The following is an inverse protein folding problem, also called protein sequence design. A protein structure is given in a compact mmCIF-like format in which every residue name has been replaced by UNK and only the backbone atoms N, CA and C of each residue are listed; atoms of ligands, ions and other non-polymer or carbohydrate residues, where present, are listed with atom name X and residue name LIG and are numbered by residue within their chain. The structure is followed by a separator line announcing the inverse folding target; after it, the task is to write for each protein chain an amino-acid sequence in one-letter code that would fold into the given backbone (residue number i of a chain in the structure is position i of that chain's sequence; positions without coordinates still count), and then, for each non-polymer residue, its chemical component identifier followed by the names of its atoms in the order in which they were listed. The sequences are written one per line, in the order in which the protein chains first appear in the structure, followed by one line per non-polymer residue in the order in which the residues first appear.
data_IF_637182163415
#
_entry.id   IF_637182163415
#
_cell.length_a   1.000
_cell.length_b   1.000
_cell.length_c   1.000
_cell.angle_alpha   90.00
_cell.angle_beta   90.00
_cell.angle_gamma   90.00
#
_symmetry.space_group_name_H-M   'P 1'
#
loop_
_entity.id
_entity.type
_entity.pdbx_description
1 polymer ?
#
# COMPACT_ATOMS: atom_id res chain seq x y z
N UNK A 1 -6.04 -1.12 -10.68
CA UNK A 1 -6.09 -0.44 -11.49
C UNK A 1 -5.43 -1.22 -12.85
N UNK A 2 -6.87 -1.06 -13.49
CA UNK A 2 -6.46 -1.40 -14.95
C UNK A 2 -6.44 0.17 -15.96
N UNK A 3 -5.81 -0.15 -17.13
CA UNK A 3 -5.68 0.94 -18.01
C UNK A 3 -7.62 1.42 -18.38
N UNK A 4 -8.05 0.16 -18.75
CA UNK A 4 -9.25 0.03 -19.32
C UNK A 4 -10.09 -1.46 -18.24
N UNK A 5 -11.64 -1.26 -18.81
CA UNK A 5 -12.10 -2.31 -18.06
C UNK A 5 -11.94 -3.72 -18.65
N UNK A 6 -11.63 -3.84 -19.87
CA UNK A 6 -11.18 -5.25 -20.45
C UNK A 6 -9.59 -5.29 -20.75
N UNK A 7 -8.87 -5.09 -20.34
CA UNK A 7 -7.01 -5.12 -20.15
C UNK A 7 -7.33 -6.15 -18.70
N UNK A 8 -6.69 -7.08 -19.08
CA UNK A 8 -5.89 -7.99 -17.78
C UNK A 8 -5.05 -7.62 -17.01
N UNK A 9 -4.35 -6.92 -17.66
CA UNK A 9 -2.54 -6.23 -17.06
C UNK A 9 -3.26 -5.19 -15.89
N UNK A 10 -2.35 -5.19 -14.94
CA UNK A 10 -2.57 -4.20 -13.88
C UNK A 10 -1.59 -3.20 -13.88
N UNK A 11 -1.38 -2.00 -13.68
CA UNK A 11 -0.73 -1.14 -14.27
C UNK A 11 -0.20 -0.75 -12.91
N UNK A 12 -1.43 -0.56 -11.98
CA UNK A 12 -1.06 0.17 -10.29
C UNK A 12 -1.99 -0.72 -9.29
N UNK A 13 -1.91 0.19 -8.38
CA UNK A 13 -2.87 -0.41 -6.91
C UNK A 13 -3.26 1.10 -7.10
N UNK A 14 -4.39 0.62 -5.81
CA UNK A 14 -4.90 2.30 -5.57
C UNK A 14 -5.53 1.71 -4.08
N UNK A 15 -5.03 2.89 -2.77
CA UNK A 15 -5.00 2.79 -1.03
C UNK A 15 -5.32 4.07 -0.53
N UNK A 16 -5.43 3.33 0.38
CA UNK A 16 -5.51 4.55 1.67
C UNK A 16 -4.74 5.76 1.20
N UNK A 17 -3.36 5.78 1.03
CA UNK A 17 -2.54 7.03 0.97
C UNK A 17 -2.79 7.60 -0.52
N UNK A 18 -3.31 6.72 -1.47
CA UNK A 18 -4.07 7.32 -2.90
C UNK A 18 -5.19 8.53 -1.98
N UNK A 19 -6.08 7.67 -1.46
CA UNK A 19 -7.45 8.49 -0.54
C UNK A 19 -7.10 9.92 0.07
N UNK A 20 -5.75 9.35 1.06
CA UNK A 20 -5.44 10.13 1.62
C UNK A 20 -4.53 11.87 0.84
N UNK A 21 -3.90 11.23 0.09
CA UNK A 21 -3.60 12.59 -1.11
C UNK A 21 -4.58 13.43 -1.64
N UNK A 22 -5.81 12.41 -2.59
CA UNK A 22 -6.64 13.30 -2.58
C UNK A 22 -7.49 13.60 -1.72
N UNK A 23 -8.00 13.54 -0.74
CA UNK A 23 -8.34 14.48 0.42
C UNK A 23 -7.52 15.43 1.11
N UNK A 24 -6.13 15.75 0.50
CA UNK A 24 -5.68 16.85 1.38
C UNK A 24 -5.50 17.57 0.38
N UNK A 25 -5.88 17.35 -1.29
CA UNK A 25 -5.40 18.39 -2.24
C UNK A 25 -7.24 18.92 -1.87
N UNK A 26 -8.15 17.84 -1.90
CA UNK A 26 -9.57 18.61 -1.57
C UNK A 26 -9.84 19.80 -1.01
N UNK A 27 -9.38 19.34 0.55
CA UNK A 27 -9.46 20.42 1.57
C UNK A 27 -8.51 21.47 1.74
N UNK A 28 -7.59 21.43 0.70
CA UNK A 28 -6.83 22.17 0.28
C UNK A 28 -5.25 22.43 1.30
N UNK A 29 -5.04 21.36 1.86
CA UNK A 29 -3.73 21.34 2.61
C UNK A 29 -2.79 20.57 2.28
N UNK A 30 -3.07 20.10 0.62
CA UNK A 30 -1.65 19.69 0.10
C UNK A 30 -1.02 21.07 -0.48
N UNK A 31 0.83 20.68 -0.41
CA UNK A 31 1.37 21.53 -1.00
C UNK A 31 2.19 21.43 -2.11
N UNK A 32 1.46 21.33 -3.55
CA UNK A 32 1.98 20.71 -4.45
C UNK A 32 3.52 21.49 -4.90
N UNK A 33 3.98 20.73 -5.60
CA UNK A 33 5.41 21.02 -6.17
C UNK A 33 4.91 22.32 -7.73
N UNK A 34 5.64 22.84 -7.96
CA UNK A 34 5.31 24.33 -8.69
C UNK A 34 4.82 22.87 -10.61
N UNK A 35 5.30 22.23 -10.75
CA UNK A 35 4.82 21.13 -11.76
C UNK A 35 3.16 20.46 -12.01
N UNK A 36 2.82 20.10 -10.48
CA UNK A 36 1.52 19.60 -9.77
C UNK A 36 0.83 20.93 -9.69
N UNK A 37 0.84 22.02 -9.66
CA UNK A 37 -0.10 22.91 -8.68
C UNK A 37 -1.54 23.06 -10.04
N UNK A 38 -1.13 22.89 -11.46
CA UNK A 38 -2.43 22.86 -12.46
C UNK A 38 -3.33 21.26 -11.69
N UNK A 39 -2.44 20.65 -11.54
CA UNK A 39 -3.40 19.80 -11.41
C UNK A 39 -3.95 19.49 -10.12
N UNK A 40 -3.66 19.76 -9.52
CA UNK A 40 -4.42 19.94 -7.97
C UNK A 40 -5.18 20.88 -7.93
N UNK A 41 -5.13 22.39 -8.95
CA UNK A 41 -6.10 23.11 -8.87
C UNK A 41 -7.18 22.26 -9.57
N UNK A 42 -6.61 21.27 -10.63
CA UNK A 42 -8.35 20.68 -11.08
C UNK A 42 -9.04 19.81 -10.67
N UNK A 43 -8.04 18.59 -10.11
CA UNK A 43 -8.87 17.93 -8.66
C UNK A 43 -9.81 18.74 -7.79
N UNK A 44 -9.11 19.84 -6.86
CA UNK A 44 -9.52 20.46 -6.03
C UNK A 44 -11.26 21.32 -6.80
N UNK A 45 -11.21 21.70 -8.00
CA UNK A 45 -12.40 21.98 -8.95
C UNK A 45 -13.40 21.36 -8.84
N UNK A 46 -12.84 19.90 -9.73
CA UNK A 46 -13.22 18.99 -10.05
C UNK A 46 -14.06 18.31 -8.49
N UNK A 47 -14.05 18.41 -7.53
CA UNK A 47 -14.33 17.90 -6.20
C UNK A 47 -14.93 18.74 -6.26
N UNK A 48 -15.30 20.06 -5.72
CA UNK A 48 -16.11 20.90 -5.31
C UNK A 48 -17.42 21.06 -5.84
N UNK A 49 -17.60 20.79 -7.32
CA UNK A 49 -18.26 20.74 -8.71
C UNK A 49 -18.87 19.14 -8.10
N UNK A 50 -18.46 18.52 -7.93
CA UNK A 50 -18.90 17.19 -7.52
C UNK A 50 -18.99 16.45 -9.37
N UNK A 51 -17.77 16.66 -10.03
CA UNK A 51 -17.54 15.90 -10.87
C UNK A 51 -17.31 14.60 -11.04
N UNK A 52 -16.80 13.82 -12.11
CA UNK A 52 -16.31 12.48 -11.92
C UNK A 52 -14.35 13.20 -11.83
N UNK A 53 -13.73 12.19 -10.87
CA UNK A 53 -12.89 12.57 -11.33
C UNK A 53 -11.51 10.72 -11.21
N UNK A 54 -11.42 10.43 -12.37
CA UNK A 54 -10.79 9.27 -12.46
C UNK A 54 -9.29 9.07 -11.76
N UNK A 55 -9.34 7.50 -11.28
CA UNK A 55 -8.27 7.08 -10.28
C UNK A 55 -7.51 7.63 -10.91
N UNK A 56 -7.03 7.54 -12.22
CA UNK A 56 -5.39 7.63 -12.84
C UNK A 56 -5.22 8.85 -12.42
N UNK A 57 -6.46 10.02 -12.22
CA UNK A 57 -5.96 11.19 -11.92
C UNK A 57 -5.04 11.25 -10.72
N UNK A 58 -5.86 10.97 -9.62
CA UNK A 58 -5.73 10.74 -8.00
C UNK A 58 -4.33 9.46 -7.87
N UNK A 59 -4.23 8.68 -8.77
CA UNK A 59 -2.93 8.18 -8.60
C UNK A 59 -1.38 8.87 -8.58
N UNK A 60 -1.56 10.07 -9.24
CA UNK A 60 -0.76 10.95 -9.86
C UNK A 60 0.05 11.91 -8.68
N UNK A 61 -1.01 11.91 -7.54
CA UNK A 61 -1.07 12.46 -6.36
C UNK A 61 -0.15 12.04 -5.07
N UNK A 62 0.10 10.32 -5.64
CA UNK A 62 0.75 10.12 -4.40
C UNK A 62 2.24 9.09 -4.77
N UNK A 63 3.30 8.88 -3.56
CA UNK A 63 4.25 8.41 -4.63
C UNK A 63 3.89 6.47 -4.71
N UNK A 64 3.99 6.07 -5.74
CA UNK A 64 3.92 4.63 -6.22
C UNK A 64 4.88 3.85 -5.32
N UNK A 65 4.29 3.06 -5.06
CA UNK A 65 4.94 1.54 -4.47
C UNK A 65 5.39 1.10 -5.98
N UNK A 66 6.23 0.13 -6.11
CA UNK A 66 6.39 -0.73 -7.42
C UNK A 66 5.40 -1.52 -7.24
N UNK A 67 5.14 -1.66 -8.29
CA UNK A 67 4.43 -2.98 -8.61
C UNK A 67 4.57 -4.50 -8.28
N UNK A 68 4.71 -5.11 -7.35
CA UNK A 68 5.59 -5.94 -7.75
C UNK A 68 4.03 -7.86 -8.24
N UNK A 69 5.06 -8.58 -8.95
CA UNK A 69 4.29 -9.68 -9.25
C UNK A 69 4.74 -10.98 -8.44
N UNK A 70 3.69 -11.88 -8.31
CA UNK A 70 4.41 -13.35 -8.14
C UNK A 70 3.66 -14.35 -8.03
N UNK A 71 4.11 -15.75 -9.17
CA UNK A 71 3.10 -16.44 -9.34
C UNK A 71 2.43 -16.73 -7.96
N UNK A 72 0.91 -17.48 -8.59
CA UNK A 72 0.46 -18.55 -7.39
C UNK A 72 1.42 -19.99 -7.10
N UNK A 73 2.71 -20.49 -8.45
CA UNK A 73 3.36 -21.71 -8.39
C UNK A 73 4.52 -21.27 -7.68
N UNK A 74 4.95 -19.94 -7.27
CA UNK A 74 6.22 -19.81 -6.58
C UNK A 74 5.65 -20.17 -4.94
N UNK A 75 7.29 -20.35 -4.43
CA UNK A 75 7.65 -20.60 -2.65
C UNK A 75 6.69 -19.09 -2.13
N UNK A 76 6.61 -19.52 -0.88
CA UNK A 76 6.24 -18.63 -0.65
C UNK A 76 7.27 -17.56 0.22
N UNK A 77 8.67 -18.00 0.01
CA UNK A 77 9.62 -16.89 0.71
C UNK A 77 10.13 -16.12 -0.23
N UNK A 78 9.77 -16.40 -1.29
CA UNK A 78 9.67 -14.67 -2.73
C UNK A 78 8.76 -13.97 -2.07
N UNK A 79 7.54 -14.31 -1.89
CA UNK A 79 6.71 -12.84 -1.35
C UNK A 79 6.97 -12.43 0.05
N UNK A 80 7.58 -13.28 1.34
CA UNK A 80 8.51 -12.69 2.18
C UNK A 80 9.56 -11.84 1.69
N UNK A 81 10.86 -12.29 1.07
CA UNK A 81 11.68 -11.24 0.41
C UNK A 81 11.04 -10.14 -0.33
N UNK A 82 9.70 -9.79 -0.96
CA UNK A 82 9.22 -8.64 -0.78
C UNK A 82 8.50 -8.12 -0.15
N UNK A 83 7.93 -8.30 0.57
CA UNK A 83 7.44 -7.72 1.66
C UNK A 83 9.05 -7.37 3.34
N UNK A 84 10.01 -8.19 2.69
CA UNK A 84 10.83 -7.58 3.56
C UNK A 84 11.66 -6.56 3.18
N UNK A 85 11.50 -6.01 1.58
CA UNK A 85 12.19 -4.99 0.76
C UNK A 85 11.41 -3.59 1.30
N UNK A 86 10.14 -3.90 1.93
CA UNK A 86 9.23 -2.74 2.41
C UNK A 86 8.41 -2.49 1.49
N UNK A 87 7.85 -3.72 0.53
CA UNK A 87 6.41 -3.63 -0.14
C UNK A 87 5.63 -4.05 0.67
N UNK A 88 4.04 -3.32 0.59
CA UNK A 88 3.23 -3.73 1.03
C UNK A 88 1.64 -4.62 0.61
N UNK A 89 2.14 -4.96 -0.57
CA UNK A 89 1.24 -5.76 -1.09
C UNK A 89 1.86 -6.18 -2.68
N UNK A 90 1.48 -7.25 -2.70
CA UNK A 90 2.20 -8.42 -4.16
C UNK A 90 0.69 -8.69 -4.94
N UNK A 91 0.87 -8.95 -6.30
CA UNK A 91 -0.29 -9.23 -6.83
C UNK A 91 -0.30 -10.83 -7.50
N UNK A 92 -1.16 -11.37 -6.99
CA UNK A 92 -0.57 -12.82 -7.22
C UNK A 92 -1.20 -12.92 -8.59
N UNK A 93 -0.14 -14.01 -9.76
CA UNK A 93 -0.52 -14.22 -11.05
C UNK A 93 -0.59 -15.50 -11.50
N UNK A 94 -1.47 -16.01 -12.48
CA UNK A 94 -1.91 -17.80 -12.89
C UNK A 94 -0.58 -17.55 -14.31
N UNK A 95 0.11 -18.48 -14.47
CA UNK A 95 0.73 -19.10 -15.19
C UNK A 95 0.30 -18.44 -16.43
N UNK A 96 -0.65 -18.14 -16.93
CA UNK A 96 -0.97 -17.04 -17.87
C UNK A 96 -0.58 -15.56 -18.09
N UNK A 97 -0.05 -15.29 -16.65
CA UNK A 97 0.42 -13.57 -16.27
C UNK A 97 -0.77 -13.31 -15.72
N UNK A 98 -2.12 -14.05 -16.05
CA UNK A 98 -2.90 -12.35 -15.39
C UNK A 98 -3.17 -12.45 -13.84
N UNK A 99 -3.58 -11.45 -13.16
CA UNK A 99 -3.72 -11.10 -11.78
C UNK A 99 -5.32 -11.86 -11.40
N UNK A 100 -4.43 -12.80 -10.60
CA UNK A 100 -5.84 -14.05 -9.82
C UNK A 100 -5.82 -13.49 -8.26
N UNK A 101 -5.20 -12.64 -7.71
CA UNK A 101 -5.01 -12.16 -6.51
C UNK A 101 -4.41 -11.37 -5.91
N UNK A 102 -4.50 -10.62 -4.86
CA UNK A 102 -3.71 -9.78 -4.10
C UNK A 102 -2.95 -10.64 -2.59
N UNK A 103 -1.93 -10.63 -2.65
CA UNK A 103 -1.40 -10.98 -0.80
C UNK A 103 -0.68 -9.82 -0.58
N UNK A 104 -1.60 -9.16 1.08
CA UNK A 104 -0.83 -8.39 2.17
C UNK A 104 0.02 -8.84 3.02
N UNK A 105 1.05 -8.46 2.98
CA UNK A 105 1.76 -8.42 4.38
C UNK A 105 1.26 -9.00 5.97
N UNK A 106 -0.35 -8.01 5.94
CA UNK A 106 -1.17 -9.03 7.07
C UNK A 106 -1.32 -10.08 6.47
N UNK A 107 -1.98 -10.13 5.66
CA UNK A 107 -2.75 -11.63 5.16
C UNK A 107 -1.87 -12.75 5.53
N UNK A 108 -0.21 -12.40 5.30
CA UNK A 108 0.59 -13.28 5.71
C UNK A 108 0.75 -13.57 6.99
N UNK A 109 0.74 -12.59 7.72
CA UNK A 109 1.00 -12.55 9.26
C UNK A 109 0.02 -13.04 9.67
N UNK A 110 -1.24 -12.80 9.73
CA UNK A 110 -2.48 -13.96 9.92
C UNK A 110 -2.46 -15.26 9.68
N UNK A 111 -1.85 -15.78 7.94
CA UNK A 111 -1.40 -16.97 7.81
C UNK A 111 -0.05 -17.51 9.05
N UNK A 112 0.72 -17.11 9.17
CA UNK A 112 1.65 -17.49 10.37
C UNK A 112 1.08 -17.62 11.67
N UNK A 113 0.40 -16.57 12.03
CA UNK A 113 -0.13 -16.41 13.28
C UNK A 113 -1.25 -17.90 13.84
N UNK A 114 -2.03 -18.09 12.25
CA UNK A 114 -2.87 -18.97 12.63
C UNK A 114 -2.23 -20.80 12.24
N UNK A 115 -0.77 -20.39 11.79
CA UNK A 115 -0.59 -21.93 11.24
C UNK A 115 0.80 -21.85 11.85
N UNK A 116 1.08 -21.35 13.66
CA UNK A 116 2.24 -21.26 14.61
C UNK A 116 2.55 -22.69 14.80
N UNK A 117 1.10 -23.48 15.28
CA UNK A 117 1.22 -24.68 15.73
C UNK A 117 1.94 -25.51 15.04
N UNK A 118 2.14 -25.45 13.30
CA UNK A 118 2.88 -25.88 12.44
C UNK A 118 3.96 -26.10 12.47
N UNK A 119 4.66 -24.77 12.78
CA UNK A 119 5.89 -24.02 12.98
C UNK A 119 7.05 -23.97 14.38
N UNK A 120 7.36 -24.87 15.32
CA UNK A 120 8.12 -24.65 16.40
C UNK A 120 8.92 -23.19 16.54
N UNK A 121 9.32 -22.75 15.10
CA UNK A 121 10.51 -21.94 15.68
C UNK A 121 9.38 -20.75 16.03
N UNK A 122 8.45 -20.47 15.14
CA UNK A 122 7.23 -19.45 15.42
C UNK A 122 6.52 -19.38 16.44
N UNK A 123 6.27 -20.85 16.96
CA UNK A 123 5.61 -20.54 18.04
C UNK A 123 6.27 -19.93 19.23
N UNK A 124 7.97 -20.59 19.27
CA UNK A 124 8.79 -19.91 20.45
C UNK A 124 9.18 -18.96 20.69
N UNK A 125 8.39 -17.58 19.00
CA UNK A 125 8.69 -16.38 18.98
C UNK A 125 7.87 -15.98 19.66
N UNK A 126 6.52 -16.26 20.06
CA UNK A 126 5.29 -15.96 20.37
C UNK A 126 5.42 -15.94 21.75
N UNK A 127 6.42 -16.45 22.57
CA UNK A 127 6.54 -16.25 23.80
C UNK A 127 7.78 -15.26 24.61
N UNK A 128 8.78 -14.70 23.64
CA UNK A 128 9.49 -13.69 23.88
C UNK A 128 9.37 -12.68 24.01
N UNK A 129 10.07 -11.45 24.92
CA UNK A 129 9.76 -10.15 25.03
C UNK A 129 10.04 -9.18 23.48
N UNK A 130 9.27 -8.42 23.56
CA UNK A 130 10.11 -7.62 22.40
C UNK A 130 11.37 -6.92 22.16
N UNK A 131 11.55 -6.19 23.27
CA UNK A 131 12.74 -5.73 23.72
C UNK A 131 14.37 -7.00 23.31
N UNK A 132 13.65 -8.59 23.50
CA UNK A 132 14.44 -9.64 23.29
C UNK A 132 14.56 -9.89 21.70
N UNK A 133 13.86 -9.54 21.56
CA UNK A 133 13.40 -9.78 19.75
C UNK A 133 13.84 -8.31 18.82
N UNK A 134 14.90 -7.47 19.38
CA UNK A 134 14.96 -6.19 18.75
C UNK A 134 14.37 -5.58 17.53
N UNK A 135 13.06 -6.20 17.99
CA UNK A 135 11.71 -5.84 16.98
C UNK A 135 11.76 -3.82 17.29
N UNK A 136 11.48 -3.06 15.60
CA UNK A 136 11.33 -2.27 15.97
C UNK A 136 12.59 -1.07 15.50
N UNK A 137 12.33 0.33 15.64
CA UNK A 137 13.35 1.26 15.33
C UNK A 137 13.53 2.26 16.71
N UNK A 138 14.16 2.97 16.64
CA UNK A 138 14.33 4.16 17.98
C UNK A 138 14.60 5.81 16.88
N UNK A 139 14.27 5.38 15.49
CA UNK A 139 13.73 6.77 14.86
C UNK A 139 11.92 6.82 15.01
N UNK A 140 11.86 7.60 15.91
CA UNK A 140 10.51 7.87 16.22
C UNK A 140 10.20 9.14 15.32
N UNK A 141 8.97 9.38 14.41
CA UNK A 141 8.42 10.19 13.84
C UNK A 141 7.32 10.74 14.72
N UNK A 142 7.36 11.68 15.21
CA UNK A 142 6.43 12.42 15.73
C UNK A 142 5.86 13.81 15.63
N UNK A 143 4.70 14.33 15.95
CA UNK A 143 4.23 15.71 15.67
C UNK A 143 3.64 16.06 16.88
N UNK A 144 3.76 17.49 17.26
CA UNK A 144 3.63 17.94 18.66
C UNK A 144 2.29 18.27 18.23
N UNK A 145 1.19 17.71 18.71
CA UNK A 145 -0.26 18.11 19.25
C UNK A 145 -0.57 19.54 19.47
N UNK A 146 -1.24 20.78 18.59
CA UNK A 146 -1.52 21.77 19.04
C UNK A 146 -3.08 21.50 18.56
N UNK A 147 -3.89 21.50 19.98
CA UNK A 147 -4.81 21.84 20.19
C UNK A 147 -5.67 23.53 20.06
N UNK A 148 -6.14 23.34 19.14
CA UNK A 148 -7.09 24.48 18.59
C UNK A 148 -7.98 25.05 19.37
N UNK A 149 -7.52 26.46 20.37
CA UNK A 149 -8.86 26.68 21.16
C UNK A 149 -9.65 27.56 20.49
#
# INVERSE_FOLDING_TARGET
VRETPSSQEAITTFDYSDLNAYLLVVVGLANPDEENVALYNDISRKAQAQEEIPLREIQSLSRKEELVTVSADDYLDRAMEAFGSGIHRILITSQAGEVIGVLSQLRLVEFFWNEAVNYPVIERLYGSLLRDLQIGTHQIIAIKWVAYR
#
